data_IF_381248891168
#
_entry.id   IF_381248891168
#
_cell.length_a   1.000
_cell.length_b   1.000
_cell.length_c   1.000
_cell.angle_alpha   90.00
_cell.angle_beta   90.00
_cell.angle_gamma   90.00
#
_symmetry.space_group_name_H-M   'P 1'
#
loop_
_entity.id
_entity.type
_entity.pdbx_description
1 polymer ?
#
# COMPACT_ATOMS: atom_id res chain seq x y z
N UNK A 1 1.37 22.63 7.76
CA UNK A 1 1.49 21.85 6.72
C UNK A 1 0.01 20.73 6.59
N UNK A 2 -0.53 20.54 5.53
CA UNK A 2 -1.79 19.75 5.31
C UNK A 2 -1.95 18.15 4.83
N UNK A 3 -0.67 17.41 5.46
CA UNK A 3 -0.39 16.36 5.27
C UNK A 3 -0.47 15.38 5.70
N UNK A 4 -0.56 14.14 5.97
CA UNK A 4 -0.24 13.17 7.13
C UNK A 4 0.89 13.76 7.79
N UNK A 5 1.41 13.09 9.36
CA UNK A 5 2.39 12.60 9.93
C UNK A 5 3.81 11.75 8.74
N UNK A 6 5.03 12.40 9.36
CA UNK A 6 5.94 11.71 8.49
C UNK A 6 5.84 10.59 9.39
N UNK A 7 6.05 9.73 10.49
CA UNK A 7 5.86 8.71 10.41
C UNK A 7 4.74 7.40 9.55
N UNK A 8 3.57 8.59 9.30
CA UNK A 8 2.83 7.57 8.45
C UNK A 8 3.36 7.20 6.67
N UNK A 9 4.14 8.82 6.66
CA UNK A 9 5.24 8.80 5.64
C UNK A 9 5.93 7.67 4.84
N UNK A 10 6.39 7.59 6.53
CA UNK A 10 7.93 6.46 6.21
C UNK A 10 7.42 5.45 6.24
N UNK A 11 6.53 4.97 6.80
CA UNK A 11 5.65 3.30 6.83
C UNK A 11 4.96 3.19 5.27
N UNK A 12 4.38 4.19 4.54
CA UNK A 12 4.31 4.03 3.25
C UNK A 12 5.60 4.07 2.49
N UNK A 13 6.58 4.60 2.47
CA UNK A 13 7.73 4.59 2.16
C UNK A 13 8.27 3.23 2.24
N UNK A 14 8.23 2.43 3.08
CA UNK A 14 8.65 1.07 3.76
C UNK A 14 7.49 0.20 2.83
N UNK A 15 6.44 0.24 2.26
CA UNK A 15 4.88 -0.28 2.27
C UNK A 15 5.52 -0.51 0.70
N UNK A 16 5.87 0.75 -0.07
CA UNK A 16 5.98 0.77 -1.72
C UNK A 16 7.68 -0.14 -1.52
N UNK A 17 8.99 0.11 -0.85
CA UNK A 17 9.72 -0.91 -1.45
C UNK A 17 9.31 -2.17 -0.57
N UNK A 18 8.84 -2.53 0.01
CA UNK A 18 8.42 -4.08 0.37
C UNK A 18 7.58 -4.42 -0.83
N UNK A 19 6.30 -3.85 -1.23
CA UNK A 19 5.45 -4.28 -2.30
C UNK A 19 6.54 -4.75 -3.48
N UNK A 20 7.14 -3.53 -4.38
CA UNK A 20 8.00 -3.64 -5.16
C UNK A 20 9.19 -4.88 -5.31
N UNK A 21 9.79 -5.04 -3.85
CA UNK A 21 10.76 -6.16 -3.92
C UNK A 21 10.10 -7.45 -4.37
N UNK A 22 9.02 -8.01 -3.66
CA UNK A 22 7.99 -8.94 -3.97
C UNK A 22 7.59 -9.15 -5.09
N UNK A 23 7.02 -7.76 -5.93
CA UNK A 23 6.69 -8.37 -7.25
C UNK A 23 7.99 -8.43 -8.05
N UNK A 24 9.27 -8.25 -7.61
CA UNK A 24 10.23 -8.45 -8.42
C UNK A 24 11.09 -10.01 -8.26
N UNK A 25 10.45 -10.36 -7.32
CA UNK A 25 10.69 -11.36 -6.24
C UNK A 25 11.92 -11.67 -5.73
N UNK A 26 12.35 -10.94 -5.52
CA UNK A 26 13.90 -10.44 -4.49
C UNK A 26 13.36 -10.97 -3.35
N UNK A 27 12.32 -10.84 -2.50
CA UNK A 27 12.21 -11.15 -1.16
C UNK A 27 12.60 -12.91 -1.12
N UNK A 28 12.60 -13.34 0.36
CA UNK A 28 12.72 -14.66 0.75
C UNK A 28 11.64 -15.44 0.73
N UNK A 29 11.30 -16.84 -0.01
CA UNK A 29 9.89 -17.70 0.09
C UNK A 29 9.11 -17.36 1.25
N UNK A 30 9.72 -17.03 2.43
CA UNK A 30 8.88 -17.15 3.65
C UNK A 30 7.86 -15.78 3.66
N UNK A 31 8.30 -15.07 2.52
CA UNK A 31 7.57 -13.75 2.84
C UNK A 31 6.22 -14.33 1.91
N UNK A 32 5.17 -14.35 1.97
CA UNK A 32 3.64 -15.19 1.41
C UNK A 32 3.30 -13.77 0.91
N UNK A 33 2.30 -14.52 0.04
CA UNK A 33 1.27 -13.20 -0.49
C UNK A 33 0.49 -13.13 0.70
N UNK A 34 0.37 -13.61 1.63
CA UNK A 34 -1.25 -13.54 2.71
C UNK A 34 -0.30 -12.20 3.49
N UNK A 35 1.20 -12.54 3.49
CA UNK A 35 1.91 -11.62 4.29
C UNK A 35 1.27 -10.09 3.92
N UNK A 36 1.66 -10.22 2.32
CA UNK A 36 1.69 -8.91 1.74
C UNK A 36 0.14 -8.07 1.82
N UNK A 37 -0.84 -9.35 1.84
CA UNK A 37 -2.34 -9.29 2.15
C UNK A 37 -2.51 -8.02 3.23
N UNK A 38 -1.80 -8.53 4.49
CA UNK A 38 -2.47 -8.13 5.49
C UNK A 38 -1.64 -6.83 5.88
N UNK A 39 -0.26 -6.89 5.48
CA UNK A 39 0.56 -5.41 5.34
C UNK A 39 0.03 -4.50 4.52
N UNK A 40 -0.40 -4.89 3.54
CA UNK A 40 -1.04 -3.55 2.58
C UNK A 40 -2.39 -3.26 2.90
N UNK A 41 -3.09 -4.47 4.18
CA UNK A 41 -4.33 -3.95 4.66
C UNK A 41 -4.34 -3.27 5.37
N UNK A 42 -3.24 -2.77 6.17
CA UNK A 42 -2.76 -2.29 7.48
C UNK A 42 -2.12 -1.06 7.11
N UNK A 43 -1.25 -0.85 6.30
CA UNK A 43 -0.68 0.17 5.98
C UNK A 43 -1.74 1.27 5.03
N UNK A 44 -2.26 0.63 3.83
CA UNK A 44 -3.02 1.04 3.47
C UNK A 44 -4.51 1.76 3.84
N UNK A 45 -5.26 0.82 4.81
CA UNK A 45 -6.14 1.08 5.68
C UNK A 45 -5.94 2.65 6.24
N UNK A 46 -4.48 2.71 7.66
CA UNK A 46 -4.14 3.53 7.94
C UNK A 46 -3.93 4.81 7.34
N UNK A 47 -3.18 4.66 6.28
CA UNK A 47 -3.14 5.56 5.32
C UNK A 47 -3.86 6.28 4.47
N UNK A 48 -5.33 5.73 4.27
CA UNK A 48 -6.80 6.19 4.01
C UNK A 48 -6.93 6.83 4.95
N UNK A 49 -7.15 6.94 6.62
CA UNK A 49 -7.75 7.27 7.26
C UNK A 49 -6.60 8.38 7.65
N UNK A 50 -5.67 8.52 7.35
CA UNK A 50 -4.84 9.10 7.66
C UNK A 50 -4.47 10.75 6.82
N UNK A 51 -4.74 10.40 5.19
CA UNK A 51 -5.03 10.93 4.09
C UNK A 51 -6.02 11.84 4.17
N UNK A 52 -7.43 11.03 4.51
CA UNK A 52 -8.93 11.50 5.38
C UNK A 52 -9.17 12.25 5.69
N UNK A 53 -8.19 12.23 7.39
CA UNK A 53 -8.39 13.33 8.35
C UNK A 53 -7.20 15.02 7.71
N UNK A 54 -6.19 14.38 6.84
CA UNK A 54 -5.89 15.71 6.22
C UNK A 54 -6.50 16.29 4.86
N UNK A 55 -7.25 15.86 4.95
CA UNK A 55 -8.17 16.28 3.45
C UNK A 55 -7.77 16.31 2.02
N UNK A 56 -7.07 14.95 1.95
CA UNK A 56 -6.60 14.82 0.61
C UNK A 56 -7.33 13.91 0.29
N UNK A 57 -8.97 13.40 -0.53
CA UNK A 57 -9.59 12.51 -0.77
C UNK A 57 -9.23 11.97 -1.81
N UNK A 58 -8.37 12.35 -2.97
CA UNK A 58 -7.93 11.61 -3.77
C UNK A 58 -7.00 10.76 -3.33
N UNK A 59 -6.00 10.75 -2.42
CA UNK A 59 -4.95 9.96 -2.05
C UNK A 59 -5.88 8.69 -0.61
N UNK A 60 -6.50 9.59 -0.12
CA UNK A 60 -7.52 8.25 0.81
C UNK A 60 -8.39 7.18 -0.35
N UNK A 61 -8.72 8.18 -1.20
CA UNK A 61 -9.57 7.03 -2.09
C UNK A 61 -9.03 5.68 -2.69
N UNK A 62 -7.71 6.30 -3.10
CA UNK A 62 -6.53 5.41 -4.10
C UNK A 62 -5.97 4.17 -2.73
N UNK A 63 -5.68 5.09 -1.18
CA UNK A 63 -5.34 4.19 -0.49
C UNK A 63 -6.47 2.88 -0.07
N UNK A 64 -7.57 3.68 -0.09
CA UNK A 64 -8.64 2.61 0.28
C UNK A 64 -8.99 1.61 -0.27
N UNK A 65 -9.17 1.98 -1.84
CA UNK A 65 -9.40 0.87 -3.03
C UNK A 65 -7.77 -0.27 -2.95
N UNK A 66 -6.51 0.42 -2.87
CA UNK A 66 -5.64 -0.69 -2.44
C UNK A 66 -5.51 -1.72 -1.57
N UNK A 67 -6.36 -1.30 -0.39
CA UNK A 67 -6.74 -1.88 1.15
C UNK A 67 -7.73 -2.58 0.53
N UNK A 68 -8.81 -2.44 -0.37
CA UNK A 68 -9.94 -3.26 -0.89
C UNK A 68 -9.48 -4.39 -1.74
N UNK A 69 -8.74 -4.30 -2.70
CA UNK A 69 -7.67 -5.06 -3.97
C UNK A 69 -6.87 -6.11 -3.08
N UNK A 70 -6.23 -5.92 -1.76
CA UNK A 70 -5.20 -6.46 -1.49
C UNK A 70 -5.65 -6.92 -0.16
N UNK A 71 -6.89 -7.29 0.19
CA UNK A 71 -7.71 -7.40 1.37
C UNK A 71 -7.44 -9.05 1.15
N UNK A 72 -7.17 -9.48 2.69
CA UNK A 72 -6.39 -10.94 3.16
C UNK A 72 -7.79 -11.45 3.86
N UNK A 73 -9.09 -10.50 4.07
CA UNK A 73 -10.14 -11.23 4.96
C UNK A 73 -10.99 -11.64 3.75
N UNK A 74 -11.35 -11.29 2.75
CA UNK A 74 -11.79 -12.00 1.00
C UNK A 74 -11.08 -11.59 -0.14
N UNK A 75 -9.90 -12.40 -0.07
CA UNK A 75 -8.75 -12.94 -0.82
C UNK A 75 -9.35 -12.53 -2.58
N UNK A 76 -9.40 -11.84 -2.93
CA UNK A 76 -9.87 -12.01 -4.63
C UNK A 76 -8.91 -12.51 -5.57
N UNK A 77 -9.99 -13.74 -6.52
CA UNK A 77 -8.64 -14.03 -6.95
C UNK A 77 -7.82 -13.80 -8.61
N UNK A 78 -7.19 -12.99 -7.91
CA UNK A 78 -6.09 -12.13 -8.59
C UNK A 78 -5.10 -12.79 -9.71
N UNK A 79 -4.46 -13.68 -9.35
CA UNK A 79 -3.54 -14.85 -10.15
C UNK A 79 -2.27 -13.91 -10.77
N UNK A 80 -2.35 -14.24 -12.34
CA UNK A 80 -0.80 -13.15 -12.42
C UNK A 80 -1.43 -12.15 -12.35
N UNK A 81 -2.24 -11.00 -12.00
CA UNK A 81 -2.25 -9.93 -11.74
C UNK A 81 -2.34 -9.67 -10.43
N UNK A 82 -1.69 -10.40 -9.43
CA UNK A 82 -1.50 -9.81 -8.32
C UNK A 82 0.01 -9.53 -7.78
N UNK A 83 1.23 -9.64 -8.92
CA UNK A 83 2.54 -8.94 -9.65
C UNK A 83 1.69 -7.35 -9.87
N UNK A 84 0.64 -7.26 -10.87
CA UNK A 84 0.43 -6.14 -10.97
C UNK A 84 0.05 -4.59 -10.14
N UNK A 85 -1.08 -5.63 -9.55
CA UNK A 85 -1.55 -5.19 -7.87
C UNK A 85 -0.46 -5.11 -6.88
N UNK A 86 0.39 -5.32 -6.88
CA UNK A 86 1.88 -5.26 -6.02
C UNK A 86 2.83 -3.96 -6.42
N UNK A 87 2.85 -4.01 -7.91
CA UNK A 87 4.01 -2.39 -8.29
C UNK A 87 2.24 -1.23 -8.15
N UNK A 88 1.18 -1.16 -8.75
CA UNK A 88 0.37 -0.49 -8.46
C UNK A 88 0.49 0.11 -7.22
N UNK A 89 0.34 -0.76 -6.22
CA UNK A 89 0.26 -0.33 -4.52
C UNK A 89 1.87 0.63 -4.36
N UNK A 90 2.71 -0.27 -4.09
CA UNK A 90 3.82 0.19 -4.48
C UNK A 90 4.06 1.65 -5.38
N UNK A 91 3.45 2.27 -6.32
CA UNK A 91 3.63 2.80 -7.15
C UNK A 91 2.70 4.47 -6.59
N UNK A 92 1.59 3.91 -6.31
CA UNK A 92 0.72 4.69 -5.16
C UNK A 92 1.14 4.91 -3.57
N UNK A 93 2.24 4.32 -3.33
CA UNK A 93 2.22 4.72 -2.00
C UNK A 93 3.57 5.30 -1.46
N UNK A 94 4.59 5.18 -3.16
CA UNK A 94 5.50 5.65 -3.35
C UNK A 94 5.54 7.30 -3.86
N UNK A 95 4.44 7.49 -4.82
CA UNK A 95 4.21 8.71 -5.21
C UNK A 95 3.49 9.74 -3.76
N UNK A 96 2.62 8.88 -3.29
CA UNK A 96 2.15 9.94 -2.18
C UNK A 96 3.13 9.94 -0.91
N UNK A 97 3.80 9.59 -0.98
CA UNK A 97 5.67 9.69 -0.20
C UNK A 97 6.02 11.16 -0.90
N UNK A 98 6.44 10.67 -2.04
CA UNK A 98 7.55 11.90 -2.56
C UNK A 98 6.35 13.55 -2.81
N UNK A 99 5.21 13.48 -2.98
CA UNK A 99 3.79 14.32 -2.96
C UNK A 99 3.62 14.71 -1.76
N UNK A 100 3.77 14.48 -0.88
CA UNK A 100 3.51 14.95 0.96
C UNK A 100 4.96 14.80 1.62
N UNK A 101 5.71 14.54 1.27
CA UNK A 101 7.08 14.73 2.25
C UNK A 101 7.91 16.16 1.89
#
# INVERSE_FOLDING_TARGET
GGGPGKATLVAMALLSVFLFLQALGMLPPTVTNDVTRWAALGLFGFGALAFGAAGSAVWCGLCAAMAVILNPIYPLPLGELMTGAKILGGAIAGAAVIRCW
#
